data_IF_855400418604
#
_entry.id   IF_855400418604
#
_cell.length_a   1.000
_cell.length_b   1.000
_cell.length_c   1.000
_cell.angle_alpha   90.00
_cell.angle_beta   90.00
_cell.angle_gamma   90.00
#
_symmetry.space_group_name_H-M   'P 1'
#
loop_
_entity.id
_entity.type
_entity.pdbx_description
1 polymer ?
#
# COMPACT_ATOMS: atom_id res chain seq x y z
N UNK A 1 11.35 9.69 15.62
CA UNK A 1 10.45 10.80 14.50
C UNK A 1 9.29 9.70 14.52
N UNK A 2 7.90 9.81 14.50
CA UNK A 2 7.25 8.91 13.81
C UNK A 2 7.12 9.71 12.73
N UNK A 3 7.39 8.84 11.69
CA UNK A 3 7.21 8.92 10.01
C UNK A 3 5.59 9.01 9.81
N UNK A 4 4.82 9.75 9.85
CA UNK A 4 3.53 9.37 9.93
C UNK A 4 2.64 9.21 8.33
N UNK A 5 3.34 10.06 7.28
CA UNK A 5 3.30 9.97 6.07
C UNK A 5 3.81 8.69 5.23
N UNK A 6 4.77 7.85 6.04
CA UNK A 6 5.53 6.61 5.44
C UNK A 6 4.63 5.56 6.40
N UNK A 7 4.63 4.14 5.11
CA UNK A 7 4.60 3.35 5.65
C UNK A 7 5.73 1.82 5.04
N UNK A 8 6.30 1.65 5.74
CA UNK A 8 7.88 0.57 5.74
C UNK A 8 7.65 -0.59 6.10
N UNK A 9 7.31 -2.00 5.43
CA UNK A 9 7.21 -2.79 5.48
C UNK A 9 8.49 -3.43 5.26
N UNK A 10 9.10 -4.17 5.58
CA UNK A 10 10.76 -4.67 5.48
C UNK A 10 11.19 -5.88 6.10
N UNK A 11 11.01 -7.02 5.06
CA UNK A 11 10.83 -8.49 5.13
C UNK A 11 11.97 -9.28 3.91
N UNK A 12 13.12 -8.43 4.00
CA UNK A 12 13.77 -8.50 3.19
C UNK A 12 14.38 -10.20 2.83
N UNK A 13 13.88 -11.35 3.71
CA UNK A 13 14.27 -12.76 3.50
C UNK A 13 12.71 -13.67 2.91
N UNK A 14 12.43 -12.66 3.15
CA UNK A 14 10.58 -13.18 2.64
C UNK A 14 10.15 -13.30 1.32
N UNK A 15 10.00 -14.43 0.44
CA UNK A 15 8.55 -15.02 -0.20
C UNK A 15 7.55 -14.65 -0.16
N UNK A 16 7.07 -13.67 -0.44
CA UNK A 16 5.89 -13.53 -0.17
C UNK A 16 4.69 -13.64 -1.57
N UNK A 17 3.64 -14.49 -1.77
CA UNK A 17 2.99 -14.74 -3.07
C UNK A 17 2.02 -13.83 -3.28
N UNK A 18 1.15 -13.77 -2.13
CA UNK A 18 0.14 -12.50 -2.58
C UNK A 18 0.33 -11.31 -1.50
N UNK A 19 0.53 -10.33 -1.54
CA UNK A 19 0.22 -9.41 -0.56
C UNK A 19 -1.13 -8.38 -0.97
N UNK A 20 -2.34 -8.49 -0.28
CA UNK A 20 -3.31 -7.61 -0.46
C UNK A 20 -3.15 -6.15 0.68
N UNK A 21 -2.89 -4.85 0.03
CA UNK A 21 -3.39 -4.17 0.97
C UNK A 21 -4.73 -3.54 1.16
N UNK A 22 -5.89 -3.90 1.90
CA UNK A 22 -7.04 -3.46 2.25
C UNK A 22 -6.77 -2.01 3.06
N UNK A 23 -7.58 -1.06 2.20
CA UNK A 23 -7.63 0.34 3.43
C UNK A 23 -9.50 0.63 3.44
N UNK A 24 -9.68 0.46 4.67
CA UNK A 24 -10.87 0.93 5.08
C UNK A 24 -11.37 2.02 5.75
N UNK A 25 -12.17 2.83 5.87
CA UNK A 25 -12.53 3.92 6.68
C UNK A 25 -13.12 3.36 7.91
N UNK A 26 -12.80 3.48 9.21
CA UNK A 26 -13.50 3.01 9.89
C UNK A 26 -14.66 3.58 10.44
N UNK A 27 -15.28 3.15 9.37
CA UNK A 27 -17.24 4.06 9.91
C UNK A 27 -17.40 2.76 10.73
N UNK A 28 -17.27 3.42 11.94
CA UNK A 28 -17.95 2.87 13.23
C UNK A 28 -17.35 2.07 13.70
N UNK A 29 -17.35 1.80 14.84
CA UNK A 29 -16.58 0.98 15.50
C UNK A 29 -16.89 -0.65 16.00
N UNK A 30 -17.08 -0.91 14.54
CA UNK A 30 -17.55 -2.54 14.02
C UNK A 30 -16.87 -2.80 13.42
N UNK A 31 -15.48 -2.54 12.78
CA UNK A 31 -14.69 -2.91 12.24
C UNK A 31 -14.16 -3.82 13.51
N UNK A 32 -14.12 -3.96 14.29
CA UNK A 32 -13.95 -5.29 15.25
C UNK A 32 -14.35 -6.62 15.19
N UNK A 33 -15.64 -6.69 14.69
CA UNK A 33 -16.58 -7.91 14.44
C UNK A 33 -15.95 -8.78 13.68
N UNK A 34 -15.30 -8.38 12.35
CA UNK A 34 -14.84 -9.38 11.20
C UNK A 34 -13.88 -10.09 11.42
N UNK A 35 -13.84 -11.60 12.07
CA UNK A 35 -13.17 -12.52 12.85
C UNK A 35 -12.13 -12.90 11.49
N UNK A 36 -11.88 -12.25 10.52
CA UNK A 36 -10.77 -12.21 9.37
C UNK A 36 -9.79 -11.50 9.55
N UNK A 37 -9.62 -10.62 10.66
CA UNK A 37 -8.59 -9.70 11.07
C UNK A 37 -8.13 -9.69 12.29
N UNK A 38 -7.81 -10.53 13.49
CA UNK A 38 -8.12 -10.64 15.00
C UNK A 38 -6.23 -10.85 15.19
N UNK A 39 -5.23 -10.52 14.04
CA UNK A 39 -3.93 -10.28 14.67
C UNK A 39 -3.18 -9.76 14.16
N UNK A 40 -3.56 -8.45 13.03
CA UNK A 40 -2.96 -7.55 12.31
C UNK A 40 -3.37 -6.16 12.06
N UNK A 41 -3.39 -4.96 13.11
CA UNK A 41 -3.99 -3.96 12.76
C UNK A 41 -2.80 -3.09 13.14
N UNK A 42 -3.28 -2.08 11.52
CA UNK A 42 -2.01 -0.78 11.06
C UNK A 42 -3.14 0.18 11.11
N UNK A 43 -2.77 1.04 12.01
CA UNK A 43 -4.14 2.27 12.08
C UNK A 43 -3.11 3.54 11.79
N UNK A 44 -3.16 3.79 10.53
CA UNK A 44 -2.86 5.02 10.05
C UNK A 44 -4.00 5.76 9.20
N UNK A 45 -3.80 7.32 10.18
CA UNK A 45 -5.01 7.92 9.46
C UNK A 45 -4.49 8.97 8.20
N UNK A 46 -3.49 8.72 8.01
CA UNK A 46 -2.78 9.31 6.86
C UNK A 46 -2.89 8.29 5.67
N UNK A 47 -2.54 7.10 5.68
CA UNK A 47 -2.83 5.86 4.62
C UNK A 47 -4.55 6.35 4.38
N UNK A 48 -5.54 6.26 5.39
CA UNK A 48 -6.41 7.09 5.04
C UNK A 48 -7.06 7.55 4.02
N UNK A 49 -6.33 8.93 4.74
CA UNK A 49 -6.32 10.14 3.47
C UNK A 49 -5.99 9.92 2.10
N UNK A 50 -4.86 9.09 1.98
CA UNK A 50 -3.96 8.63 0.78
C UNK A 50 -4.85 8.57 0.00
N UNK A 51 -5.99 7.45 0.11
CA UNK A 51 -6.65 7.11 -0.94
C UNK A 51 -8.38 7.14 -0.93
N UNK A 52 -8.42 8.05 -0.02
CA UNK A 52 -9.76 8.59 -0.55
C UNK A 52 -9.44 9.59 -1.69
N UNK A 53 -10.67 9.92 -2.27
CA UNK A 53 -11.06 10.76 -3.61
C UNK A 53 -10.08 11.45 -4.15
N UNK A 54 -9.33 11.94 -3.33
CA UNK A 54 -8.59 13.45 -3.45
C UNK A 54 -7.14 13.11 -2.86
N UNK A 55 -6.50 11.73 -2.06
CA UNK A 55 -5.85 11.73 -1.75
C UNK A 55 -4.18 11.16 -2.83
N UNK A 56 -3.30 11.38 -2.43
CA UNK A 56 -2.39 10.75 -3.25
C UNK A 56 -1.52 9.89 -2.54
N UNK A 57 -0.92 8.87 -3.35
CA UNK A 57 0.13 7.80 -2.96
C UNK A 57 0.89 7.45 -3.84
N UNK A 58 2.33 7.30 -3.09
CA UNK A 58 3.30 6.53 -4.19
C UNK A 58 3.66 4.86 -3.45
N UNK A 59 3.25 3.94 -4.30
CA UNK A 59 3.93 2.60 -3.80
C UNK A 59 5.52 2.40 -4.45
N UNK A 60 6.13 1.98 -3.32
CA UNK A 60 7.41 1.27 -4.35
C UNK A 60 7.56 -0.06 -3.29
N UNK A 61 8.07 -0.73 -4.43
CA UNK A 61 8.25 -2.67 -4.02
C UNK A 61 9.57 -2.44 -4.56
N UNK A 62 10.63 -3.07 -3.63
CA UNK A 62 11.77 -3.90 -3.66
C UNK A 62 12.21 -4.99 -3.25
N UNK A 63 12.23 -5.85 -4.69
CA UNK A 63 12.31 -7.10 -4.84
C UNK A 63 14.13 -7.64 -5.01
N UNK A 64 14.36 -8.56 -5.06
CA UNK A 64 15.66 -9.06 -5.36
C UNK A 64 15.91 -8.56 -6.27
N UNK A 65 14.83 -9.01 -7.61
CA UNK A 65 14.93 -9.00 -9.32
C UNK A 65 14.94 -7.68 -9.43
N UNK A 66 14.12 -7.11 -9.12
CA UNK A 66 13.41 -5.89 -9.38
C UNK A 66 12.48 -4.52 -8.47
N UNK A 67 12.45 -3.34 -8.78
CA UNK A 67 11.82 -2.28 -7.67
C UNK A 67 10.42 -2.09 -8.60
N UNK A 68 9.79 -2.01 -8.21
CA UNK A 68 8.04 -1.30 -8.92
C UNK A 68 7.98 0.10 -8.18
N UNK A 69 7.59 1.02 -9.07
CA UNK A 69 6.98 2.24 -8.10
C UNK A 69 5.83 2.13 -9.08
N UNK A 70 4.67 2.71 -8.24
CA UNK A 70 3.56 3.46 -9.04
C UNK A 70 3.21 4.32 -8.09
N UNK A 71 2.31 5.25 -8.66
CA UNK A 71 1.32 6.32 -8.22
C UNK A 71 0.10 6.39 -8.30
N UNK A 72 -0.53 6.42 -7.18
CA UNK A 72 -2.37 6.24 -7.42
C UNK A 72 -2.61 7.76 -6.55
N UNK A 73 -3.99 7.98 -6.89
CA UNK A 73 -5.20 8.70 -6.43
C UNK A 73 -6.25 8.39 -6.22
N UNK A 74 -6.69 8.39 -4.87
CA UNK A 74 -8.12 7.24 -4.51
C UNK A 74 -7.86 6.04 -4.84
N UNK A 75 -8.60 5.48 -5.76
CA UNK A 75 -8.69 3.82 -6.33
C UNK A 75 -8.04 4.19 -7.56
N UNK A 76 -7.69 5.12 -8.48
CA UNK A 76 -7.19 5.47 -9.61
C UNK A 76 -5.37 5.00 -9.41
N UNK A 77 -5.08 4.16 -10.37
CA UNK A 77 -4.17 4.26 -10.89
C UNK A 77 -3.30 5.49 -11.60
N UNK A 78 -2.69 6.22 -11.09
CA UNK A 78 -2.35 7.39 -12.16
C UNK A 78 -1.30 7.35 -13.15
N UNK A 79 -0.40 6.32 -12.58
CA UNK A 79 1.38 6.41 -13.55
C UNK A 79 2.06 5.10 -13.08
N UNK A 80 2.00 4.27 -13.93
CA UNK A 80 3.09 3.29 -13.94
C UNK A 80 4.58 3.44 -14.42
N UNK A 81 5.28 4.61 -13.65
CA UNK A 81 6.58 4.49 -13.69
C UNK A 81 7.60 3.71 -13.78
N UNK A 82 8.12 3.14 -14.75
CA UNK A 82 9.26 2.31 -15.06
C UNK A 82 10.58 3.00 -14.82
N UNK A 83 11.04 2.44 -13.33
CA UNK A 83 12.33 3.36 -13.32
C UNK A 83 12.76 4.54 -12.68
N UNK A 84 13.01 5.25 -11.68
CA UNK A 84 13.78 5.93 -11.48
C UNK A 84 13.70 7.53 -10.62
N UNK A 85 12.34 7.46 -10.59
CA UNK A 85 11.86 8.03 -9.62
C UNK A 85 12.19 8.49 -8.19
N UNK A 86 13.35 9.33 -7.63
CA UNK A 86 13.69 9.16 -6.11
C UNK A 86 12.72 9.87 -5.17
N UNK A 87 11.24 9.55 -4.92
CA UNK A 87 10.86 9.43 -3.92
C UNK A 87 11.10 8.22 -2.70
N UNK A 88 11.39 8.62 -1.67
CA UNK A 88 12.14 7.65 -0.82
C UNK A 88 11.72 7.77 0.20
N UNK A 89 10.33 8.95 0.28
CA UNK A 89 9.81 9.64 1.70
C UNK A 89 8.17 9.82 1.52
N UNK A 90 7.81 9.75 2.27
CA UNK A 90 5.97 10.19 2.02
C UNK A 90 6.19 11.76 2.50
N UNK A 91 5.27 12.53 1.99
CA UNK A 91 4.94 14.15 3.13
C UNK A 91 3.76 13.94 3.42
N UNK A 92 2.94 15.51 3.25
CA UNK A 92 1.46 15.52 4.03
C UNK A 92 0.32 15.65 2.65
N UNK A 93 1.36 15.67 1.56
CA UNK A 93 0.24 15.32 0.01
C UNK A 93 0.54 14.58 -0.70
N UNK A 94 1.50 13.17 -0.23
CA UNK A 94 1.47 12.68 -0.91
C UNK A 94 1.90 11.03 0.16
N UNK A 95 1.43 10.22 0.21
CA UNK A 95 1.39 9.19 1.11
C UNK A 95 2.35 8.03 1.01
N UNK A 96 3.52 7.53 1.52
CA UNK A 96 4.91 6.37 0.72
C UNK A 96 4.44 5.23 1.41
N UNK A 97 4.18 4.25 0.60
CA UNK A 97 4.46 3.28 0.66
C UNK A 97 5.39 2.27 0.06
N UNK A 98 6.44 1.53 1.27
CA UNK A 98 7.61 1.27 0.78
C UNK A 98 8.08 -0.01 1.29
N UNK A 99 7.49 -1.59 0.46
CA UNK A 99 7.28 -2.68 0.71
C UNK A 99 8.64 -3.22 0.38
N UNK A 100 9.74 -3.86 0.82
CA UNK A 100 11.25 -5.05 0.80
C UNK A 100 11.29 -6.17 0.78
N UNK A 101 11.23 -7.03 0.10
CA UNK A 101 10.62 -8.19 -0.23
C UNK A 101 11.99 -8.96 -0.56
N UNK A 102 12.11 -10.72 -0.31
CA UNK A 102 13.20 -11.55 -1.79
C UNK A 102 12.17 -11.37 -2.54
N UNK A 103 11.30 -11.61 -2.59
CA UNK A 103 10.32 -12.05 -3.84
C UNK A 103 8.76 -11.67 -3.49
N UNK A 104 8.06 -11.24 -4.92
CA UNK A 104 6.98 -11.12 -4.79
C UNK A 104 6.10 -11.53 -6.00
N UNK A 105 5.21 -12.45 -6.19
CA UNK A 105 4.35 -12.81 -7.24
C UNK A 105 3.22 -11.88 -7.12
N UNK A 106 2.34 -11.46 -6.61
CA UNK A 106 1.12 -10.93 -6.49
C UNK A 106 0.72 -9.48 -5.80
N UNK A 107 0.10 -8.77 -6.11
CA UNK A 107 0.13 -7.30 -5.35
C UNK A 107 -1.62 -6.84 -5.82
N UNK A 108 -1.87 -6.16 -4.61
CA UNK A 108 -3.45 -5.74 -4.67
C UNK A 108 -3.38 -4.97 -4.12
N UNK A 109 -4.02 -3.21 -4.26
CA UNK A 109 -4.24 -2.56 -3.50
C UNK A 109 -6.09 -2.34 -3.78
N UNK A 110 -6.61 -2.61 -2.43
CA UNK A 110 -8.19 -1.94 -2.98
C UNK A 110 -8.62 -1.27 -1.83
N UNK A 111 -9.38 0.15 -2.27
CA UNK A 111 -10.76 0.31 -1.08
C UNK A 111 -11.84 -0.32 -0.76
N UNK A 112 -12.61 -0.63 -0.05
CA UNK A 112 -13.78 -1.48 0.43
C UNK A 112 -14.89 -0.75 -0.59
N UNK A 113 -14.93 0.47 -1.86
CA UNK A 113 -15.56 0.27 -3.22
C UNK A 113 -15.80 -0.26 -4.05
N UNK A 114 -13.90 -0.78 -4.53
CA UNK A 114 -14.20 -1.98 -5.59
C UNK A 114 -13.64 -3.18 -5.44
N UNK A 115 -13.75 -4.15 -4.80
CA UNK A 115 -13.49 -5.72 -4.97
C UNK A 115 -13.12 -6.11 -6.34
N UNK A 116 -11.96 -6.63 -6.88
CA UNK A 116 -11.96 -7.62 -8.09
C UNK A 116 -11.14 -6.62 -8.80
N UNK A 117 -9.67 -6.28 -8.95
CA UNK A 117 -9.04 -7.58 -9.60
C UNK A 117 -7.33 -7.56 -8.48
N UNK A 118 -6.81 -9.05 -8.89
CA UNK A 118 -5.45 -8.62 -8.60
C UNK A 118 -4.29 -8.65 -9.66
N UNK A 119 -3.18 -8.00 -9.25
CA UNK A 119 -2.35 -7.91 -10.85
C UNK A 119 -1.19 -8.70 -10.58
N UNK A 120 -0.77 -9.04 -11.50
CA UNK A 120 0.67 -9.69 -12.12
C UNK A 120 1.59 -9.40 -11.81
N UNK A 121 2.38 -8.91 -11.05
CA UNK A 121 3.46 -8.62 -10.96
C UNK A 121 4.94 -9.07 -12.05
N UNK A 122 4.38 -8.98 -13.31
CA UNK A 122 5.37 -9.74 -14.47
C UNK A 122 6.93 -8.85 -14.23
#
# INVERSE_FOLDING_TARGET
>A
MDEPHNLKLFLPFTTIHTLSWTIRPLLENNAYQDGLYENCLLENLESIKAVFLEGQYTLKIDTREKTYVRRGKGSQILEEQDQGVGMTTGTKDNFFIWIKCLDLDEFRISNDWNQNDFEKLR
#
